data_IF_562765864450
#
_entry.id   IF_562765864450
#
_cell.length_a   1.000
_cell.length_b   1.000
_cell.length_c   1.000
_cell.angle_alpha   90.00
_cell.angle_beta   90.00
_cell.angle_gamma   90.00
#
_symmetry.space_group_name_H-M   'P 1'
#
loop_
_entity.id
_entity.type
_entity.pdbx_description
1 polymer ?
#
# COMPACT_ATOMS: atom_id res chain seq x y z
N UNK A 1 -32.21 9.19 -24.43
CA UNK A 1 -30.88 9.53 -23.54
C UNK A 1 -30.03 7.72 -23.15
N UNK A 2 -29.11 7.41 -23.76
CA UNK A 2 -28.10 6.30 -23.04
C UNK A 2 -27.69 6.37 -21.70
N UNK A 3 -28.19 5.48 -21.50
CA UNK A 3 -27.47 5.27 -19.97
C UNK A 3 -26.52 4.54 -19.99
N UNK A 4 -25.61 4.99 -18.79
CA UNK A 4 -24.14 4.30 -19.03
C UNK A 4 -24.44 2.80 -18.14
N UNK A 5 -23.52 2.05 -18.22
CA UNK A 5 -23.54 0.65 -17.78
C UNK A 5 -22.17 0.31 -17.02
N UNK A 6 -21.96 -0.53 -15.74
CA UNK A 6 -20.59 -0.89 -15.54
C UNK A 6 -20.44 -1.68 -16.45
N UNK A 7 -18.86 -1.72 -16.87
CA UNK A 7 -18.50 -1.87 -18.33
C UNK A 7 -18.15 -3.60 -17.75
N UNK A 8 -18.12 -4.15 -16.30
CA UNK A 8 -17.70 -4.97 -16.03
C UNK A 8 -19.16 -5.80 -15.22
N UNK A 9 -20.05 -5.41 -14.63
CA UNK A 9 -21.02 -5.91 -14.22
C UNK A 9 -22.18 -5.95 -14.49
N UNK A 10 -22.49 -4.79 -15.76
CA UNK A 10 -23.29 -4.23 -16.16
C UNK A 10 -24.77 -3.35 -15.44
N UNK A 11 -24.45 -3.40 -14.28
CA UNK A 11 -25.57 -2.62 -13.73
C UNK A 11 -25.38 -1.27 -14.05
N UNK A 12 -26.33 -0.25 -14.20
CA UNK A 12 -26.75 0.77 -14.28
C UNK A 12 -25.75 1.84 -13.62
N UNK A 13 -25.16 3.00 -14.32
CA UNK A 13 -24.59 4.08 -13.43
C UNK A 13 -25.39 5.19 -13.01
N UNK A 14 -25.67 5.84 -11.56
CA UNK A 14 -26.18 6.50 -11.63
C UNK A 14 -25.51 7.23 -10.19
N UNK A 15 -25.78 8.24 -9.60
CA UNK A 15 -25.15 8.85 -8.63
C UNK A 15 -25.37 7.92 -7.02
N UNK A 16 -25.84 6.81 -7.33
CA UNK A 16 -25.29 5.80 -6.06
C UNK A 16 -24.37 4.62 -6.52
N UNK A 17 -24.35 4.34 -7.62
CA UNK A 17 -23.89 3.23 -8.19
C UNK A 17 -22.44 3.45 -8.73
N UNK A 18 -22.35 4.81 -9.35
CA UNK A 18 -21.23 5.24 -10.11
C UNK A 18 -20.15 6.45 -9.49
N UNK A 19 -19.54 6.27 -9.77
CA UNK A 19 -18.22 7.98 -9.31
C UNK A 19 -18.37 9.27 -10.80
N UNK A 20 -18.83 9.88 -10.37
CA UNK A 20 -19.13 11.28 -11.39
C UNK A 20 -17.33 11.52 -12.01
N UNK A 21 -17.23 11.87 -13.15
CA UNK A 21 -15.95 12.09 -13.68
C UNK A 21 -16.93 13.43 -14.95
N UNK A 22 -16.78 14.53 -14.66
CA UNK A 22 -17.34 15.79 -14.84
C UNK A 22 -18.94 15.51 -15.24
N UNK A 23 -19.54 15.34 -16.47
CA UNK A 23 -20.55 15.24 -16.32
C UNK A 23 -21.26 13.43 -16.86
N UNK A 24 -19.91 13.13 -16.75
CA UNK A 24 -20.32 11.18 -17.16
C UNK A 24 -19.92 10.68 -15.69
N UNK A 25 -20.20 9.15 -15.74
CA UNK A 25 -19.69 8.44 -14.36
C UNK A 25 -18.51 7.96 -15.00
N UNK A 26 -17.52 7.48 -14.03
CA UNK A 26 -16.32 6.51 -14.73
C UNK A 26 -17.02 5.18 -15.10
N UNK A 27 -16.33 4.09 -16.26
CA UNK A 27 -16.96 3.30 -16.88
C UNK A 27 -17.03 1.75 -15.78
N UNK A 28 -17.04 1.67 -14.53
CA UNK A 28 -17.30 0.37 -13.21
C UNK A 28 -17.98 1.68 -12.44
N UNK A 29 -18.92 0.60 -11.73
CA UNK A 29 -19.38 0.80 -10.73
C UNK A 29 -18.56 1.06 -9.69
N UNK A 30 -19.26 1.97 -8.53
CA UNK A 30 -18.47 2.16 -7.51
C UNK A 30 -17.91 0.60 -6.97
N UNK A 31 -18.44 -0.52 -6.39
CA UNK A 31 -18.36 -1.77 -5.58
C UNK A 31 -17.03 -2.54 -7.04
N UNK A 32 -17.05 -1.99 -7.75
CA UNK A 32 -15.97 -2.97 -9.41
C UNK A 32 -14.77 -1.99 -9.24
N UNK A 33 -14.91 -0.72 -9.29
CA UNK A 33 -13.98 0.06 -9.11
C UNK A 33 -13.07 0.12 -7.88
N UNK A 34 -13.97 -0.08 -6.52
CA UNK A 34 -13.29 -0.45 -5.20
C UNK A 34 -12.40 -1.32 -5.14
N UNK A 35 -13.03 -2.51 -5.89
CA UNK A 35 -12.36 -3.93 -6.07
C UNK A 35 -11.14 -3.64 -7.02
N UNK A 36 -11.37 -3.26 -8.17
CA UNK A 36 -9.96 -2.97 -9.12
C UNK A 36 -9.06 -2.22 -8.22
N UNK A 37 -9.26 -0.89 -7.34
CA UNK A 37 -8.21 -0.30 -7.08
C UNK A 37 -7.33 -1.10 -5.43
N UNK A 38 -8.39 -1.54 -4.98
CA UNK A 38 -7.91 -2.83 -3.58
C UNK A 38 -6.77 -3.94 -4.52
N UNK A 39 -7.62 -4.74 -5.32
CA UNK A 39 -6.73 -5.76 -6.17
C UNK A 39 -5.25 -4.87 -6.75
N UNK A 40 -4.78 -3.82 -6.88
CA UNK A 40 -3.71 -3.13 -7.83
C UNK A 40 -3.56 -3.06 -6.50
N UNK A 41 -3.63 -2.43 -5.30
CA UNK A 41 -2.86 -1.45 -4.19
C UNK A 41 -2.20 -2.82 -3.29
N UNK A 42 -2.94 -4.21 -3.51
CA UNK A 42 -2.64 -5.43 -3.16
C UNK A 42 -0.96 -6.31 -3.78
N UNK A 43 -1.22 -6.09 -5.34
CA UNK A 43 -0.17 -6.51 -6.28
C UNK A 43 0.54 -5.89 -5.86
N UNK A 44 0.58 -4.06 -5.97
CA UNK A 44 1.87 -3.35 -5.69
C UNK A 44 2.94 -4.00 -4.31
N UNK A 45 2.31 -3.95 -2.74
CA UNK A 45 2.45 -4.83 -2.16
C UNK A 45 3.23 -5.91 -1.73
N UNK A 46 2.48 -6.49 -2.99
CA UNK A 46 3.27 -8.11 -3.03
C UNK A 46 4.68 -7.46 -3.46
N UNK A 47 4.40 -6.91 -4.84
CA UNK A 47 5.56 -6.37 -5.70
C UNK A 47 6.89 -5.86 -4.70
N UNK A 48 6.44 -4.90 -3.87
CA UNK A 48 7.00 -4.19 -3.20
C UNK A 48 7.74 -5.18 -2.01
N UNK A 49 7.32 -6.00 -1.21
CA UNK A 49 7.49 -7.03 -0.61
C UNK A 49 8.64 -8.03 -1.04
N UNK A 50 8.18 -8.53 -2.18
CA UNK A 50 9.36 -8.81 -2.88
C UNK A 50 10.89 -8.48 -3.35
N UNK A 51 10.70 -7.27 -3.74
CA UNK A 51 11.57 -6.34 -4.18
C UNK A 51 12.73 -6.26 -2.80
N UNK A 52 12.01 -6.28 -1.55
CA UNK A 52 12.63 -6.28 -0.56
C UNK A 52 12.70 -7.37 -0.20
N UNK A 53 12.85 -8.38 -0.81
CA UNK A 53 13.04 -9.91 -0.09
C UNK A 53 12.33 -10.73 0.31
N UNK A 54 10.88 -10.70 -0.11
CA UNK A 54 9.70 -11.21 -0.01
C UNK A 54 9.51 -12.23 1.39
N UNK A 55 10.52 -11.18 2.96
CA UNK A 55 9.92 -12.20 3.84
C UNK A 55 10.40 -11.21 5.04
N UNK A 56 9.77 -11.22 6.06
CA UNK A 56 10.35 -10.41 7.52
C UNK A 56 12.02 -10.86 7.71
N UNK A 57 12.97 -9.02 7.69
CA UNK A 57 14.40 -9.74 7.67
C UNK A 57 15.08 -10.42 8.56
N UNK A 58 13.83 -10.38 9.95
CA UNK A 58 14.46 -10.57 11.17
C UNK A 58 14.36 -11.88 11.77
N UNK A 59 12.94 -12.30 11.51
CA UNK A 59 12.58 -13.62 11.90
C UNK A 59 11.65 -14.11 10.73
N UNK A 60 12.15 -13.98 9.31
CA UNK A 60 11.64 -14.77 8.07
C UNK A 60 10.21 -15.00 7.63
N UNK A 61 9.37 -14.37 8.94
CA UNK A 61 8.09 -14.48 8.64
C UNK A 61 7.67 -13.94 6.99
N UNK A 62 6.71 -14.73 6.10
CA UNK A 62 6.73 -15.04 4.99
C UNK A 62 5.11 -15.52 4.74
N UNK A 63 3.99 -15.33 4.98
CA UNK A 63 2.65 -16.33 5.44
C UNK A 63 1.79 -15.69 4.61
N UNK A 64 1.71 -14.19 5.61
CA UNK A 64 0.47 -12.91 5.27
C UNK A 64 1.00 -11.73 4.65
N UNK A 65 1.15 -11.31 3.55
CA UNK A 65 1.48 -9.86 3.16
C UNK A 65 1.23 -8.43 3.70
N UNK A 66 0.02 -8.70 4.30
CA UNK A 66 -0.86 -7.95 5.08
C UNK A 66 0.13 -7.42 6.57
N UNK A 67 0.89 -8.37 6.93
CA UNK A 67 1.67 -8.64 8.23
C UNK A 67 3.02 -8.73 7.78
N UNK A 68 3.38 -7.67 6.65
CA UNK A 68 4.84 -7.40 6.33
C UNK A 68 4.49 -5.98 6.28
N UNK A 69 5.65 -5.34 7.02
CA UNK A 69 5.64 -3.81 6.80
C UNK A 69 6.80 -3.26 6.13
N UNK A 70 6.88 -1.93 6.01
CA UNK A 70 8.18 -1.47 5.78
C UNK A 70 8.73 -0.45 6.63
N UNK A 71 9.76 -0.09 7.34
CA UNK A 71 10.15 0.28 8.26
C UNK A 71 11.57 0.94 7.92
N UNK A 72 11.71 2.22 7.88
CA UNK A 72 12.58 3.53 7.72
C UNK A 72 13.97 2.95 8.62
N UNK A 73 15.19 2.82 7.85
CA UNK A 73 16.14 2.75 8.71
C UNK A 73 16.40 3.97 9.46
N UNK A 74 16.51 4.76 8.66
CA UNK A 74 16.43 6.56 9.27
C UNK A 74 15.41 6.94 9.04
N UNK A 75 14.52 7.54 9.81
CA UNK A 75 13.22 8.42 10.43
C UNK A 75 13.43 9.76 9.54
N UNK A 76 14.57 10.40 9.76
CA UNK A 76 14.77 11.64 9.09
C UNK A 76 14.66 11.65 7.21
N UNK A 77 15.05 10.71 6.73
CA UNK A 77 14.93 9.82 5.05
C UNK A 77 13.74 9.69 4.57
N UNK A 78 12.86 9.62 5.60
CA UNK A 78 11.59 9.26 5.51
C UNK A 78 10.58 10.28 4.68
N UNK A 79 10.42 9.87 3.19
CA UNK A 79 9.55 11.26 2.46
C UNK A 79 8.21 10.64 2.48
N UNK A 80 7.52 9.46 2.40
CA UNK A 80 6.11 9.14 2.37
C UNK A 80 5.81 7.92 2.94
N UNK A 81 4.53 7.87 3.33
CA UNK A 81 4.27 6.45 3.94
C UNK A 81 3.88 6.20 2.58
N UNK A 82 3.18 4.44 3.45
CA UNK A 82 3.18 3.86 2.58
C UNK A 82 1.77 3.78 1.62
N UNK A 83 0.30 4.57 2.06
CA UNK A 83 -0.43 4.94 1.81
C UNK A 83 -0.18 5.99 0.43
N UNK A 84 0.68 6.46 0.54
CA UNK A 84 0.55 7.80 -0.37
C UNK A 84 1.54 7.12 -1.23
N UNK A 85 2.61 6.37 -0.94
CA UNK A 85 4.17 5.86 -1.81
C UNK A 85 3.21 4.64 -2.77
N UNK A 86 2.14 4.13 -2.23
CA UNK A 86 1.77 3.28 -3.32
C UNK A 86 0.81 3.55 -4.85
N UNK A 87 0.87 5.32 -4.68
CA UNK A 87 0.11 5.53 -5.40
C UNK A 87 0.78 6.11 -6.88
N UNK A 88 2.28 6.05 -6.43
CA UNK A 88 3.42 6.75 -7.24
C UNK A 88 3.86 5.57 -7.93
N UNK A 89 5.43 6.19 -9.15
CA UNK A 89 5.82 5.37 -10.35
C UNK A 89 6.50 4.20 -9.31
N UNK A 90 6.68 2.78 -9.73
CA UNK A 90 7.38 1.96 -9.56
C UNK A 90 9.15 2.32 -9.51
N UNK A 91 9.68 3.28 -10.01
CA UNK A 91 10.78 4.08 -9.88
C UNK A 91 10.47 4.46 -8.33
N UNK A 92 10.00 5.36 -8.34
CA UNK A 92 9.97 6.43 -7.07
C UNK A 92 9.45 5.32 -5.58
N UNK A 93 8.55 4.51 -6.06
CA UNK A 93 8.38 2.92 -5.00
C UNK A 93 9.76 2.42 -4.58
N UNK A 94 10.64 2.23 -5.16
CA UNK A 94 11.72 1.18 -5.18
C UNK A 94 12.29 2.43 -4.48
N UNK A 95 12.64 3.74 -4.99
CA UNK A 95 14.19 4.53 -4.15
C UNK A 95 13.65 4.49 -3.39
N UNK A 96 12.27 4.82 -2.59
CA UNK A 96 11.88 4.72 -1.32
C UNK A 96 12.09 3.68 -0.20
N UNK A 97 11.51 2.29 -0.93
CA UNK A 97 12.13 0.92 -0.39
C UNK A 97 13.71 0.78 0.05
N UNK A 98 14.49 1.42 -0.82
CA UNK A 98 16.29 1.35 -0.76
C UNK A 98 16.00 1.77 0.71
N UNK A 99 15.34 2.89 1.45
CA UNK A 99 15.77 3.61 2.33
C UNK A 99 14.87 2.31 3.55
N UNK A 100 14.32 1.13 3.31
CA UNK A 100 13.75 0.90 4.30
C UNK A 100 14.18 -0.81 4.34
N UNK A 101 13.58 -1.31 5.11
CA UNK A 101 13.71 -2.87 5.61
C UNK A 101 12.35 -3.31 5.45
N UNK A 102 12.18 -4.64 5.21
CA UNK A 102 10.97 -5.13 5.56
C UNK A 102 10.64 -6.50 6.36
N UNK A 103 9.83 -6.01 7.83
CA UNK A 103 9.68 -6.40 8.79
C UNK A 103 8.22 -6.98 8.76
N UNK A 104 8.11 -8.13 9.81
CA UNK A 104 6.43 -8.20 9.75
C UNK A 104 5.81 -7.46 11.26
N UNK A 105 4.73 -7.31 11.10
CA UNK A 105 3.92 -6.07 12.70
C UNK A 105 4.83 -6.58 13.34
N UNK A 106 5.01 -7.84 14.17
CA UNK A 106 5.93 -8.26 15.33
C UNK A 106 6.90 -7.45 15.40
N UNK A 107 7.78 -7.50 14.83
CA UNK A 107 9.74 -7.30 14.90
C UNK A 107 9.42 -5.43 14.39
N UNK A 108 8.45 -4.83 13.95
CA UNK A 108 8.19 -3.65 13.63
C UNK A 108 8.01 -2.82 14.73
N UNK A 109 7.08 -3.67 15.55
CA UNK A 109 6.83 -3.10 16.77
C UNK A 109 8.45 -3.11 18.05
N UNK A 110 8.80 -4.29 17.69
CA UNK A 110 10.33 -4.60 18.47
C UNK A 110 11.84 -3.66 17.93
N UNK A 111 11.67 -3.30 16.62
CA UNK A 111 12.36 -2.24 16.50
C UNK A 111 12.43 -0.88 16.69
N UNK A 112 11.27 -0.87 16.58
CA UNK A 112 10.59 1.00 17.33
C UNK A 112 11.03 0.83 18.81
N UNK A 113 10.36 -0.09 19.92
CA UNK A 113 11.28 -0.25 21.10
C UNK A 113 12.46 -0.03 21.23
N UNK A 114 13.47 -0.65 20.79
CA UNK A 114 14.58 -1.07 20.81
C UNK A 114 15.35 0.61 20.16
N UNK A 115 14.92 1.31 19.27
CA UNK A 115 15.06 2.67 19.04
C UNK A 115 14.77 3.28 20.45
N UNK A 116 13.70 3.51 21.05
CA UNK A 116 13.65 4.60 22.13
C UNK A 116 13.92 4.14 23.48
N UNK A 117 14.17 2.72 23.47
CA UNK A 117 15.22 2.57 24.65
C UNK A 117 16.59 2.71 24.72
N UNK A 118 17.10 3.04 23.50
CA UNK A 118 18.05 3.54 23.18
C UNK A 118 18.59 5.24 23.62
N UNK A 119 17.38 5.66 22.70
CA UNK A 119 17.11 7.32 23.34
C UNK A 119 17.32 7.33 24.79
N UNK A 120 16.62 6.35 25.30
CA UNK A 120 16.26 6.18 26.74
C UNK A 120 17.42 6.41 27.74
N UNK A 121 18.18 5.40 27.13
CA UNK A 121 19.47 5.36 27.98
C UNK A 121 20.60 6.40 27.39
N UNK A 122 20.76 7.19 26.73
CA UNK A 122 21.48 8.34 26.42
C UNK A 122 21.21 9.06 26.69
N UNK A 123 20.13 9.51 27.96
CA UNK A 123 19.74 10.69 28.44
C UNK A 123 20.09 10.78 29.92
#
# INVERSE_FOLDING_TARGET
MISQTCSKCQISLDEETGYKKGKRFQSLCRTCFNTYCMDRWIKRKKDAISYKGGKCIRCGYDKFYGALEFHHIDPNQKDVDWQKLRLRSWDAITAELDKCICVCANCHREVHHEMLDTIDQDS
#
